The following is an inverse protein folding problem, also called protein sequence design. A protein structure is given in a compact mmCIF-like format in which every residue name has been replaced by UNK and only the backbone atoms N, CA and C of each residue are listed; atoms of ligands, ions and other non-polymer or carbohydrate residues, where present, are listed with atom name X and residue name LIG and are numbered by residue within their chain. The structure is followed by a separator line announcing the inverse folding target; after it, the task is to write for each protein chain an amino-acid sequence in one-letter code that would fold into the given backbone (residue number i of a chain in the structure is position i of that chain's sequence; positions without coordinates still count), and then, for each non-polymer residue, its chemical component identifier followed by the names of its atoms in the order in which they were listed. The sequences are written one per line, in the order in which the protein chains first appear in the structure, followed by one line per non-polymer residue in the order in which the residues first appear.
data_IF_575425233049
#
_entry.id   IF_575425233049
#
_cell.length_a   1.000
_cell.length_b   1.000
_cell.length_c   1.000
_cell.angle_alpha   90.00
_cell.angle_beta   90.00
_cell.angle_gamma   90.00
#
_symmetry.space_group_name_H-M   'P 1'
#
loop_
_entity.id
_entity.type
_entity.pdbx_description
1 polymer ?
#
# COMPACT_ATOMS: atom_id res chain seq x y z
N UNK A 1 -5.39 -31.26 -3.97
CA UNK A 1 -4.79 -30.03 -3.19
C UNK A 1 -4.66 -28.61 -4.31
N UNK A 2 -4.75 -27.51 -4.43
CA UNK A 2 -4.54 -26.57 -4.76
C UNK A 2 -3.97 -25.63 -3.99
N UNK A 3 -2.49 -25.59 -4.76
CA UNK A 3 -1.53 -25.00 -3.84
C UNK A 3 -1.60 -23.15 -4.78
N UNK A 4 -2.07 -22.13 -3.65
CA UNK A 4 -2.17 -20.81 -4.37
C UNK A 4 -0.46 -20.09 -4.14
N UNK A 5 -0.12 -20.32 -5.09
CA UNK A 5 1.52 -19.70 -5.18
C UNK A 5 1.20 -17.80 -5.19
N UNK A 6 1.36 -17.09 -4.11
CA UNK A 6 1.91 -16.00 -4.49
C UNK A 6 -0.13 -15.42 -4.54
N UNK A 7 0.08 -14.41 -4.33
CA UNK A 7 -1.05 -13.08 -4.93
C UNK A 7 -0.36 -11.74 -5.17
N UNK A 8 -1.23 -10.93 -5.85
CA UNK A 8 -0.52 -9.98 -6.53
C UNK A 8 -2.15 -8.82 -5.94
N UNK A 9 -1.57 -7.88 -5.40
CA UNK A 9 -2.23 -6.96 -4.60
C UNK A 9 -2.08 -5.53 -5.57
N UNK A 10 -3.22 -4.89 -5.79
CA UNK A 10 -3.36 -3.79 -6.42
C UNK A 10 -3.92 -2.83 -5.21
N UNK A 11 -3.49 -1.50 -5.24
CA UNK A 11 -3.78 -0.49 -4.47
C UNK A 11 -3.77 0.98 -4.95
N UNK A 12 -4.97 1.74 -4.94
CA UNK A 12 -4.48 2.97 -4.78
C UNK A 12 -5.31 3.85 -3.68
N UNK A 13 -4.75 4.79 -3.40
CA UNK A 13 -4.46 5.97 -2.75
C UNK A 13 -5.11 7.06 -3.14
N UNK A 14 -6.24 8.21 -2.58
CA UNK A 14 -6.23 9.20 -2.97
C UNK A 14 -6.06 10.23 -1.66
N UNK A 15 -5.64 11.44 -1.41
CA UNK A 15 -5.88 12.39 -0.49
C UNK A 15 -6.74 13.36 -1.07
N UNK A 16 -8.05 13.77 -0.40
CA UNK A 16 -8.84 14.66 -0.57
C UNK A 16 -8.20 15.93 -0.23
N UNK A 17 -7.43 16.08 1.00
CA UNK A 17 -6.88 17.37 1.79
C UNK A 17 -5.38 17.19 1.53
N UNK A 18 -4.51 17.95 1.37
CA UNK A 18 -3.33 17.52 1.47
C UNK A 18 -1.98 17.98 2.42
N UNK A 19 -1.14 17.73 2.05
CA UNK A 19 -0.42 17.83 3.20
C UNK A 19 -0.02 16.61 4.02
N UNK A 20 -0.30 15.12 3.27
CA UNK A 20 -0.24 14.10 4.17
C UNK A 20 1.26 13.70 3.85
N UNK A 21 2.23 12.83 4.61
CA UNK A 21 3.16 11.50 3.43
C UNK A 21 2.59 10.35 3.58
N UNK A 22 2.96 9.71 2.61
CA UNK A 22 1.83 8.11 2.63
C UNK A 22 3.80 7.09 2.03
N UNK A 23 3.35 6.33 2.92
CA UNK A 23 4.65 5.22 2.60
C UNK A 23 3.81 3.80 2.00
N UNK A 24 4.16 2.55 1.64
CA UNK A 24 4.32 1.25 1.83
C UNK A 24 5.00 0.29 1.85
N UNK A 25 4.63 -0.37 3.00
CA UNK A 25 5.95 -1.81 3.49
C UNK A 25 5.42 -2.97 3.04
N UNK A 26 6.10 -3.89 2.88
CA UNK A 26 5.20 -5.44 2.76
C UNK A 26 6.06 -6.18 4.00
N UNK A 27 5.55 -6.70 5.09
CA UNK A 27 5.85 -7.46 6.26
C UNK A 27 5.37 -8.97 6.41
N UNK A 28 6.10 -9.87 5.60
CA UNK A 28 5.94 -11.31 5.38
C UNK A 28 5.93 -11.79 6.86
N UNK A 29 5.21 -12.83 6.52
CA UNK A 29 4.56 -13.68 7.93
C UNK A 29 5.75 -14.73 7.73
N UNK A 30 6.56 -14.48 7.64
CA UNK A 30 7.83 -16.07 7.51
C UNK A 30 8.46 -15.83 9.13
N UNK A 31 9.07 -17.00 9.58
CA UNK A 31 9.94 -16.92 10.80
C UNK A 31 11.24 -16.06 10.68
N UNK A 32 11.45 -15.23 9.52
CA UNK A 32 12.20 -14.31 9.66
C UNK A 32 12.03 -13.19 9.52
N UNK A 33 11.63 -12.01 10.55
CA UNK A 33 11.09 -10.77 9.46
C UNK A 33 12.43 -10.00 9.16
N UNK A 34 11.60 -9.49 8.09
CA UNK A 34 12.23 -8.90 7.35
C UNK A 34 11.09 -7.82 6.90
N UNK A 35 11.43 -6.42 5.83
CA UNK A 35 10.42 -5.64 5.69
C UNK A 35 11.08 -4.97 4.14
N UNK A 36 10.43 -5.15 3.28
CA UNK A 36 10.66 -4.43 1.60
C UNK A 36 9.74 -3.18 1.85
N UNK A 37 10.13 -2.31 1.39
CA UNK A 37 9.45 -0.70 1.15
C UNK A 37 9.12 -1.07 -0.14
N UNK A 38 7.83 -0.82 -0.41
CA UNK A 38 7.21 -0.86 -1.26
C UNK A 38 6.75 0.41 -1.90
N UNK A 39 6.72 1.94 -1.49
CA UNK A 39 7.04 2.70 -1.40
C UNK A 39 7.50 3.90 -0.76
N UNK A 40 8.65 4.73 -1.04
CA UNK A 40 8.89 5.46 0.16
C UNK A 40 8.07 6.08 0.13
N UNK A 41 8.66 6.85 1.66
CA UNK A 41 7.87 7.57 2.28
C UNK A 41 7.75 9.30 1.33
N UNK A 42 6.62 9.51 0.65
CA UNK A 42 6.10 11.09 -0.49
C UNK A 42 5.56 11.78 0.40
N UNK A 43 5.86 13.15 -0.04
CA UNK A 43 4.00 13.96 0.61
C UNK A 43 3.71 13.81 -0.61
N UNK A 44 2.43 14.06 -0.17
CA UNK A 44 1.04 13.81 -1.03
C UNK A 44 0.66 15.61 -1.61
N UNK A 45 0.36 15.76 -2.83
CA UNK A 45 0.70 17.19 -3.41
C UNK A 45 -1.35 17.13 -3.85
N UNK A 46 -1.97 18.02 -3.72
CA UNK A 46 -3.15 18.75 -4.13
C UNK A 46 -4.19 17.75 -4.95
N UNK A 47 -4.83 17.59 -5.07
CA UNK A 47 -6.06 16.82 -5.93
C UNK A 47 -6.28 16.44 -6.90
N UNK A 48 -5.23 17.91 -7.95
CA UNK A 48 -5.04 17.60 -9.48
C UNK A 48 -3.69 16.58 -9.96
N UNK A 49 -3.16 16.26 -8.26
CA UNK A 49 -2.03 14.72 -9.10
C UNK A 49 -3.11 13.49 -9.14
N UNK A 50 -2.20 12.30 -9.87
CA UNK A 50 -3.02 11.36 -9.61
C UNK A 50 -2.49 10.67 -8.80
N UNK A 51 -3.79 9.70 -8.46
CA UNK A 51 -4.40 8.78 -7.59
C UNK A 51 -2.96 7.99 -7.35
N UNK A 52 -2.42 7.97 -6.09
CA UNK A 52 -1.20 6.66 -5.91
C UNK A 52 -1.88 5.36 -6.37
N UNK A 53 -1.47 4.84 -7.35
CA UNK A 53 -1.59 3.62 -7.59
C UNK A 53 -0.27 2.45 -7.89
N UNK A 54 -0.84 1.67 -7.13
CA UNK A 54 0.67 0.43 -7.08
C UNK A 54 0.11 -1.25 -7.01
N UNK A 55 1.22 -1.80 -7.43
CA UNK A 55 0.69 -3.26 -7.67
C UNK A 55 2.02 -3.55 -7.14
N UNK A 56 1.63 -4.60 -6.47
CA UNK A 56 2.70 -5.85 -5.44
C UNK A 56 2.58 -7.38 -5.97
N UNK A 57 3.19 -8.24 -6.63
CA UNK A 57 3.73 -9.51 -6.33
C UNK A 57 3.95 -10.41 -5.13
N UNK A 58 3.08 -10.75 -4.10
CA UNK A 58 3.58 -11.12 -3.28
C UNK A 58 4.20 -12.56 -3.23
N UNK A 59 4.97 -13.03 -2.97
CA UNK A 59 5.64 -14.41 -3.59
C UNK A 59 5.53 -14.95 -2.18
N UNK A 60 5.10 -14.89 -1.07
CA UNK A 60 4.87 -15.54 0.43
C UNK A 60 3.53 -14.90 1.03
N UNK A 61 2.97 -15.00 1.91
CA UNK A 61 1.93 -14.89 2.59
C UNK A 61 2.55 -14.00 3.64
N UNK A 62 2.06 -12.44 3.43
CA UNK A 62 1.97 -11.24 4.53
C UNK A 62 1.17 -10.44 4.32
N UNK A 63 1.79 -9.27 5.15
CA UNK A 63 0.50 -7.50 5.20
C UNK A 63 1.42 -6.86 4.70
N UNK A 64 0.65 -6.13 3.66
CA UNK A 64 0.90 -4.79 3.23
C UNK A 64 0.30 -4.01 4.09
N UNK A 65 1.18 -2.61 4.59
CA UNK A 65 0.98 -1.80 5.61
C UNK A 65 1.09 -0.57 5.00
N UNK A 66 -0.27 -0.25 4.63
CA UNK A 66 0.00 1.53 4.00
C UNK A 66 -0.17 2.76 5.50
N UNK A 67 1.25 3.45 5.38
CA UNK A 67 1.28 4.52 6.42
C UNK A 67 1.10 5.89 5.89
N UNK A 68 0.13 6.42 6.56
CA UNK A 68 0.16 8.12 5.87
C UNK A 68 0.18 8.75 7.49
N UNK A 69 1.17 9.49 7.02
CA UNK A 69 1.66 10.64 7.84
C UNK A 69 0.47 11.79 8.62
N UNK A 70 0.14 12.50 9.58
CA UNK A 70 -1.17 13.61 9.12
C UNK A 70 0.03 14.33 10.02
N UNK A 71 0.86 15.53 9.67
CA UNK A 71 1.88 16.36 10.72
C UNK A 71 0.99 17.39 11.29
N UNK A 72 -0.24 17.13 11.05
CA UNK A 72 -1.72 18.20 11.66
C UNK A 72 -2.42 17.61 12.49
N UNK A 73 -3.46 18.92 12.76
CA UNK A 73 -4.08 18.53 14.22
C UNK A 73 -5.31 18.28 13.13
N UNK A 74 -5.61 18.85 12.31
CA UNK A 74 -6.74 19.22 11.05
C UNK A 74 -7.45 17.23 10.83
N UNK A 75 -8.02 17.59 10.73
CA UNK A 75 -9.00 15.85 10.45
C UNK A 75 -8.88 15.49 8.48
N UNK A 76 -8.29 14.90 8.31
CA UNK A 76 -8.30 14.89 6.28
C UNK A 76 -8.84 13.90 6.23
N UNK A 77 -9.41 13.53 4.96
CA UNK A 77 -10.18 12.58 4.25
C UNK A 77 -9.29 12.14 3.12
N UNK A 78 -9.38 10.62 2.98
CA UNK A 78 -8.75 10.26 2.17
C UNK A 78 -9.30 8.61 1.34
N UNK A 79 -9.10 8.31 0.19
CA UNK A 79 -10.42 7.71 -0.17
C UNK A 79 -9.30 6.31 -0.51
N UNK A 80 -8.71 5.01 -0.12
CA UNK A 80 -8.38 3.60 -0.54
C UNK A 80 -9.14 2.81 -1.15
N UNK A 81 -8.55 2.51 -2.25
CA UNK A 81 -9.46 0.97 -2.57
C UNK A 81 -7.99 -0.08 -3.34
N UNK A 82 -8.31 -1.19 -2.74
CA UNK A 82 -7.44 -2.10 -3.27
C UNK A 82 -8.22 -3.34 -3.23
N UNK A 83 -7.40 -4.39 -4.35
CA UNK A 83 -8.04 -5.54 -4.94
C UNK A 83 -6.47 -6.82 -4.83
N UNK A 84 -7.07 -7.76 -4.30
CA UNK A 84 -6.31 -9.10 -4.36
C UNK A 84 -6.74 -9.92 -5.59
N UNK A 85 -5.76 -10.55 -6.03
CA UNK A 85 -5.92 -11.12 -7.33
C UNK A 85 -5.20 -12.33 -6.90
N UNK A 86 -5.46 -14.18 -6.82
CA UNK A 86 -4.34 -14.71 -7.16
C UNK A 86 -3.27 -15.01 -8.43
N UNK A 87 -2.58 -15.41 -8.33
CA UNK A 87 -1.16 -15.39 -9.12
C UNK A 87 -1.87 -16.45 -10.08
N UNK A 88 -2.67 -16.76 -11.17
CA UNK A 88 -2.86 -17.67 -11.91
C UNK A 88 -1.36 -17.78 -12.59
N UNK A 89 -1.09 -19.19 -12.58
CA UNK A 89 -0.04 -19.77 -13.44
C UNK A 89 -0.59 -20.09 -14.86
#
# INVERSE_FOLDING_TARGET
MIYMQGCIISWELRVLDWGVSYSATFLPGAKHPYTIILDKKKKMACVDEEAVANKFKAGEPGKIVLTIDNPTSKRKRLIYRFKVKPVQD
#
